data_IF_525563024761
#
_entry.id   IF_525563024761
#
_cell.length_a   1.000
_cell.length_b   1.000
_cell.length_c   1.000
_cell.angle_alpha   90.00
_cell.angle_beta   90.00
_cell.angle_gamma   90.00
#
_symmetry.space_group_name_H-M   'P 1'
#
loop_
_entity.id
_entity.type
_entity.pdbx_description
1 polymer ?
#
# COMPACT_ATOMS: atom_id res chain seq x y z
N UNK A 1 -15.27 1.84 -35.39
CA UNK A 1 -14.61 2.49 -34.31
C UNK A 1 -15.41 3.60 -33.39
N UNK A 2 -16.07 2.31 -32.92
CA UNK A 2 -16.98 2.76 -31.79
C UNK A 2 -16.99 1.98 -30.29
N UNK A 3 -15.93 1.27 -30.39
CA UNK A 3 -15.53 0.95 -28.60
C UNK A 3 -15.42 1.15 -28.12
N UNK A 4 -14.14 2.29 -28.41
CA UNK A 4 -12.90 2.91 -27.39
C UNK A 4 -14.11 3.92 -26.49
N UNK A 5 -14.86 4.81 -27.20
CA UNK A 5 -15.95 5.73 -26.47
C UNK A 5 -16.95 5.39 -25.37
N UNK A 6 -17.18 3.98 -25.75
CA UNK A 6 -18.53 3.26 -24.56
C UNK A 6 -17.18 2.97 -23.42
N UNK A 7 -16.38 2.38 -23.72
CA UNK A 7 -15.69 1.31 -22.57
C UNK A 7 -15.24 3.39 -22.00
N UNK A 8 -14.82 4.43 -22.36
CA UNK A 8 -14.00 5.50 -21.33
C UNK A 8 -15.86 6.16 -20.83
N UNK A 9 -17.05 6.02 -21.39
CA UNK A 9 -17.75 6.39 -21.06
C UNK A 9 -18.71 5.48 -19.57
N UNK A 10 -17.80 4.08 -19.84
CA UNK A 10 -18.32 2.83 -18.61
C UNK A 10 -17.49 3.15 -17.51
N UNK A 11 -16.39 3.87 -18.06
CA UNK A 11 -15.42 4.23 -16.82
C UNK A 11 -15.74 5.42 -16.08
N UNK A 12 -15.64 6.39 -16.77
CA UNK A 12 -16.56 7.74 -16.41
C UNK A 12 -17.92 7.11 -15.21
N UNK A 13 -18.58 6.30 -15.82
CA UNK A 13 -20.17 6.28 -14.72
C UNK A 13 -18.92 5.10 -13.41
N UNK A 14 -18.43 4.90 -13.51
CA UNK A 14 -17.65 4.02 -12.44
C UNK A 14 -16.58 5.20 -11.62
N UNK A 15 -16.55 6.70 -11.47
CA UNK A 15 -16.17 7.58 -10.75
C UNK A 15 -14.46 7.29 -11.25
N UNK A 16 -14.18 6.29 -12.43
CA UNK A 16 -12.45 6.14 -12.39
C UNK A 16 -12.24 7.33 -13.37
N UNK A 17 -12.49 8.27 -14.20
CA UNK A 17 -12.21 9.23 -15.13
C UNK A 17 -13.12 10.11 -14.85
N UNK A 18 -12.90 11.21 -15.55
CA UNK A 18 -13.53 12.30 -16.22
C UNK A 18 -13.33 12.67 -17.29
N UNK A 19 -13.90 12.62 -18.05
CA UNK A 19 -14.11 12.91 -19.52
C UNK A 19 -14.26 14.51 -19.88
N UNK A 20 -13.39 15.46 -20.25
CA UNK A 20 -13.90 17.01 -20.81
C UNK A 20 -13.93 17.16 -21.88
N UNK A 21 -15.02 17.01 -22.97
CA UNK A 21 -15.49 16.91 -24.19
C UNK A 21 -14.70 18.06 -24.80
N UNK A 22 -14.02 18.33 -26.00
CA UNK A 22 -13.49 19.45 -26.16
C UNK A 22 -14.01 20.42 -27.08
N UNK A 23 -15.17 19.77 -28.17
CA UNK A 23 -16.14 20.76 -28.85
C UNK A 23 -16.05 20.01 -30.02
N UNK A 24 -16.77 20.45 -31.15
CA UNK A 24 -16.19 20.18 -32.62
C UNK A 24 -14.63 20.63 -32.72
N UNK A 25 -13.96 19.00 -33.52
CA UNK A 25 -12.79 19.40 -34.58
C UNK A 25 -11.46 19.19 -32.72
N UNK A 26 -12.05 19.07 -32.09
CA UNK A 26 -11.10 19.32 -30.37
C UNK A 26 -11.02 17.83 -29.70
N UNK A 27 -9.83 17.61 -28.81
CA UNK A 27 -9.73 16.31 -28.41
C UNK A 27 -10.01 16.43 -27.37
N UNK A 28 -10.87 15.14 -27.15
CA UNK A 28 -11.69 15.07 -25.54
C UNK A 28 -10.46 14.80 -24.84
N UNK A 29 -10.30 16.03 -23.49
CA UNK A 29 -9.43 15.74 -22.13
C UNK A 29 -9.83 14.25 -21.50
N UNK A 30 -8.88 13.69 -20.39
CA UNK A 30 -9.12 12.52 -19.63
C UNK A 30 -8.66 13.19 -18.89
N UNK A 31 -9.01 13.46 -17.36
CA UNK A 31 -8.68 12.88 -16.15
C UNK A 31 -8.80 11.49 -15.16
N UNK A 32 -7.41 11.00 -15.24
CA UNK A 32 -8.06 10.08 -14.07
C UNK A 32 -8.25 10.15 -12.51
N UNK A 33 -9.11 9.95 -11.75
CA UNK A 33 -9.45 9.84 -10.44
C UNK A 33 -8.79 9.27 -9.67
N UNK A 34 -8.08 9.37 -8.38
CA UNK A 34 -7.33 9.02 -7.36
C UNK A 34 -7.61 6.76 -7.82
N UNK A 35 -8.54 6.76 -7.46
CA UNK A 35 -9.39 5.34 -7.60
C UNK A 35 -8.80 4.58 -8.86
N UNK A 36 -8.95 5.54 -10.52
CA UNK A 36 -8.92 5.12 -11.77
C UNK A 36 -7.11 5.15 -11.46
N UNK A 37 -6.49 5.83 -11.05
CA UNK A 37 -4.61 6.22 -11.04
C UNK A 37 -4.58 4.68 -10.45
N UNK A 38 -5.11 4.59 -8.96
CA UNK A 38 -4.72 3.08 -8.40
C UNK A 38 -5.14 2.23 -8.97
N UNK A 39 -6.25 1.79 -9.90
CA UNK A 39 -6.72 0.97 -10.13
C UNK A 39 -5.81 0.76 -11.77
N UNK A 40 -5.72 1.31 -12.19
CA UNK A 40 -4.60 1.38 -13.50
C UNK A 40 -2.98 1.19 -13.30
N UNK A 41 -2.71 1.38 -11.89
CA UNK A 41 -1.43 1.07 -11.37
C UNK A 41 -0.26 1.95 -11.35
N UNK A 42 -0.86 3.05 -11.55
CA UNK A 42 0.02 4.71 -11.99
C UNK A 42 -0.03 4.92 -10.26
N UNK A 43 -0.72 4.62 -9.51
CA UNK A 43 0.36 5.43 -7.95
C UNK A 43 0.09 4.40 -6.96
N UNK A 44 1.28 3.98 -5.67
CA UNK A 44 0.97 3.86 -4.46
C UNK A 44 0.57 4.31 -3.94
N UNK A 45 -0.96 4.02 -2.83
CA UNK A 45 -1.50 5.06 -1.57
C UNK A 45 -0.42 4.82 -0.88
N UNK A 46 0.03 5.66 -0.04
CA UNK A 46 0.43 5.58 1.14
C UNK A 46 -0.09 5.64 2.24
N UNK A 47 -0.30 5.18 3.30
CA UNK A 47 -1.78 5.09 3.81
C UNK A 47 -1.37 4.93 5.40
N UNK A 48 -0.29 5.28 5.68
CA UNK A 48 0.31 6.19 7.15
C UNK A 48 1.46 5.64 6.93
N UNK A 49 1.68 5.75 8.60
CA UNK A 49 3.06 5.80 9.34
C UNK A 49 2.72 4.48 10.50
N UNK A 50 3.45 3.68 10.82
CA UNK A 50 2.90 2.74 11.55
C UNK A 50 4.02 3.21 12.94
N UNK A 51 3.56 3.51 14.61
CA UNK A 51 2.64 3.20 14.51
C UNK A 51 1.02 3.65 15.50
N UNK A 52 -0.14 3.64 14.82
CA UNK A 52 -1.36 3.74 16.26
C UNK A 52 -2.73 2.91 15.10
N UNK A 53 -3.03 2.17 15.76
CA UNK A 53 -4.52 1.36 15.36
C UNK A 53 -4.85 0.63 14.38
N UNK A 54 -6.21 -0.09 14.06
CA UNK A 54 -6.31 -1.12 12.76
C UNK A 54 -6.15 -0.04 11.68
N UNK A 55 -5.62 -0.53 10.51
CA UNK A 55 -5.66 0.24 9.13
C UNK A 55 -7.18 -0.22 8.76
N UNK A 56 -8.14 1.01 8.90
CA UNK A 56 -9.34 0.85 8.00
C UNK A 56 -9.08 1.38 6.38
N UNK A 57 -8.84 0.41 5.84
CA UNK A 57 -8.40 0.79 4.28
C UNK A 57 -8.92 1.07 3.39
N UNK A 58 -9.58 2.62 3.99
CA UNK A 58 -10.32 3.50 2.55
C UNK A 58 -9.52 3.86 1.70
N UNK A 59 -9.19 3.95 0.47
CA UNK A 59 -8.71 4.79 -0.43
C UNK A 59 -8.93 6.77 -0.36
N UNK A 60 -9.86 6.52 0.73
CA UNK A 60 -10.39 8.17 1.07
C UNK A 60 -9.17 9.12 2.24
N UNK A 61 -8.31 7.99 3.01
CA UNK A 61 -7.65 8.69 3.64
C UNK A 61 -6.59 8.35 3.71
N UNK A 62 -5.52 8.10 2.44
CA UNK A 62 -4.62 8.61 2.26
C UNK A 62 -3.76 9.28 2.49
N UNK A 63 -2.37 9.30 3.58
CA UNK A 63 -1.52 10.64 3.72
C UNK A 63 -1.07 11.07 2.27
N UNK A 64 -1.21 10.05 1.48
CA UNK A 64 -0.47 10.79 0.04
C UNK A 64 -0.49 9.70 -0.89
N UNK A 65 0.25 9.81 -1.90
CA UNK A 65 0.55 8.45 -3.57
C UNK A 65 1.80 8.70 -3.15
N UNK A 66 2.43 7.24 -3.72
CA UNK A 66 3.70 7.34 -5.10
C UNK A 66 3.28 7.26 -5.70
N UNK A 67 4.17 8.29 -6.71
CA UNK A 67 3.98 8.49 -8.03
C UNK A 67 5.12 7.12 -8.71
N UNK A 68 4.79 5.90 -8.34
CA UNK A 68 5.56 4.80 -9.09
C UNK A 68 4.55 3.91 -9.28
N UNK A 69 5.26 3.17 -10.61
CA UNK A 69 4.37 2.14 -11.25
C UNK A 69 3.63 0.88 -9.95
N UNK A 70 2.66 0.47 -9.89
CA UNK A 70 2.06 -0.53 -8.90
C UNK A 70 1.05 -1.37 -9.21
N UNK A 71 0.73 -2.19 -8.55
CA UNK A 71 -0.67 -2.91 -9.35
C UNK A 71 -1.38 -2.52 -7.76
N UNK A 72 -2.71 -3.21 -8.60
CA UNK A 72 -3.70 -3.04 -7.59
C UNK A 72 -3.51 -3.95 -6.34
N UNK A 73 -3.76 -3.58 -5.09
CA UNK A 73 -3.56 -3.73 -3.85
C UNK A 73 -2.25 -3.41 -3.32
N UNK A 74 -1.18 -3.08 -4.06
CA UNK A 74 -0.22 -2.48 -3.49
C UNK A 74 -0.83 -1.20 -2.58
N UNK A 75 0.04 -1.12 -1.43
CA UNK A 75 -0.27 0.15 -0.40
C UNK A 75 1.35 0.63 -0.01
N UNK A 76 1.36 1.21 0.56
CA UNK A 76 3.27 2.31 1.45
C UNK A 76 2.76 2.68 2.68
N UNK A 77 3.53 2.22 3.50
CA UNK A 77 3.59 2.33 4.98
C UNK A 77 4.97 2.55 4.89
N UNK A 78 5.11 4.03 5.90
CA UNK A 78 5.97 4.61 7.04
C UNK A 78 6.95 3.57 7.79
N UNK A 79 7.78 3.21 7.95
CA UNK A 79 8.41 2.24 8.97
C UNK A 79 8.82 3.49 10.19
N UNK A 80 8.20 2.96 11.60
CA UNK A 80 8.34 3.67 12.64
C UNK A 80 9.21 3.24 13.95
N UNK A 81 10.12 3.40 14.07
CA UNK A 81 10.39 2.04 15.07
C UNK A 81 11.65 0.96 14.81
N UNK A 82 12.46 0.47 15.44
CA UNK A 82 13.74 -0.55 15.26
C UNK A 82 13.41 -1.79 14.96
N UNK A 83 12.43 -2.64 15.71
CA UNK A 83 12.16 -3.93 15.63
C UNK A 83 12.35 -4.69 14.18
N UNK A 84 12.66 -3.69 12.89
CA UNK A 84 12.96 -4.73 12.09
C UNK A 84 14.38 -3.97 11.39
N UNK A 85 15.00 -2.87 12.36
CA UNK A 85 16.15 -2.28 12.45
C UNK A 85 17.69 -3.42 11.85
N UNK A 86 18.32 -2.72 10.65
CA UNK A 86 19.76 -3.09 9.92
C UNK A 86 18.82 -3.72 8.44
N UNK A 87 17.77 -4.10 8.49
CA UNK A 87 16.55 -4.59 7.17
C UNK A 87 15.90 -3.52 6.83
N UNK A 88 15.08 -2.92 7.51
CA UNK A 88 13.97 -1.44 7.30
C UNK A 88 14.31 -0.88 8.73
N UNK A 89 14.78 0.71 8.11
CA UNK A 89 15.18 1.44 9.10
C UNK A 89 13.97 2.64 9.19
N UNK A 90 14.29 3.23 10.83
CA UNK A 90 13.01 4.27 10.50
C UNK A 90 13.38 5.37 9.53
N UNK A 91 11.83 5.63 8.98
CA UNK A 91 11.49 6.02 7.90
C UNK A 91 11.64 5.86 6.57
N UNK A 92 12.39 4.93 6.24
CA UNK A 92 11.86 4.01 5.21
C UNK A 92 10.29 3.90 4.60
N UNK A 93 9.85 4.03 3.68
CA UNK A 93 8.54 3.62 2.88
C UNK A 93 8.40 2.13 2.73
N UNK A 94 7.66 1.27 3.27
CA UNK A 94 7.77 0.12 2.24
C UNK A 94 6.42 -0.28 1.85
N UNK A 95 6.60 -1.00 0.73
CA UNK A 95 5.71 -1.54 -0.12
C UNK A 95 4.90 -2.82 -0.09
N UNK A 96 3.36 -2.79 0.03
CA UNK A 96 3.24 -4.10 1.06
C UNK A 96 1.94 -4.80 -0.23
N UNK A 97 1.64 -5.54 -0.42
CA UNK A 97 0.84 -6.41 -1.00
C UNK A 97 -0.44 -6.92 -0.95
N UNK A 98 -1.84 -6.58 -0.93
CA UNK A 98 -2.79 -7.21 -0.19
C UNK A 98 -3.32 -8.67 -0.71
N UNK A 99 -3.53 -9.50 -0.48
CA UNK A 99 -4.16 -10.46 -0.87
C UNK A 99 -3.50 -12.01 -0.73
N UNK A 100 -2.03 -11.89 -1.61
CA UNK A 100 -0.98 -12.95 -1.28
C UNK A 100 -1.08 -13.43 0.31
N UNK A 101 -1.35 -14.67 0.78
CA UNK A 101 -0.68 -15.39 1.87
C UNK A 101 1.08 -15.59 1.62
N UNK A 102 1.08 -15.09 2.92
CA UNK A 102 2.65 -15.21 2.99
C UNK A 102 3.23 -16.52 3.65
N UNK A 103 4.48 -16.34 2.76
CA UNK A 103 5.08 -17.78 2.99
C UNK A 103 6.18 -17.81 4.11
N UNK A 104 6.13 -19.14 4.66
CA UNK A 104 7.21 -18.93 5.88
C UNK A 104 9.00 -17.93 6.00
N UNK A 105 8.88 -17.23 6.28
CA UNK A 105 10.04 -16.45 6.45
C UNK A 105 10.13 -15.06 5.50
N UNK A 106 8.66 -15.29 5.00
CA UNK A 106 8.66 -13.48 4.80
C UNK A 106 8.05 -12.29 5.79
N UNK A 107 8.67 -11.44 4.71
CA UNK A 107 8.14 -10.36 5.52
C UNK A 107 6.64 -9.58 5.56
N UNK A 108 5.93 -9.50 6.75
CA UNK A 108 4.17 -9.14 6.39
C UNK A 108 3.84 -8.14 7.32
N UNK A 109 2.87 -7.46 6.86
CA UNK A 109 2.45 -6.09 7.40
C UNK A 109 1.18 -7.17 8.29
N UNK A 110 1.62 -6.93 9.88
CA UNK A 110 0.32 -8.06 10.70
C UNK A 110 -0.02 -7.08 11.72
N UNK A 111 -1.48 -7.18 11.59
CA UNK A 111 -2.41 -6.45 13.02
C UNK A 111 -2.36 -7.70 13.94
N UNK A 112 -2.13 -7.31 15.19
CA UNK A 112 -2.38 -7.92 16.19
C UNK A 112 -2.35 -7.02 17.71
N UNK A 113 -3.52 -7.18 18.18
CA UNK A 113 -3.91 -6.17 20.07
C UNK A 113 -4.04 -4.56 19.08
N UNK A 114 -4.42 -4.61 17.65
CA UNK A 114 -5.05 -2.95 17.53
C UNK A 114 -3.88 -2.39 17.12
N UNK A 115 -2.99 -3.04 16.83
CA UNK A 115 -1.71 -2.50 16.18
C UNK A 115 -1.10 -2.97 15.31
N UNK A 116 -0.84 -2.83 13.90
CA UNK A 116 0.01 -3.04 12.58
C UNK A 116 1.42 -2.84 13.26
N UNK A 117 2.10 -4.12 12.69
CA UNK A 117 3.80 -4.52 12.82
C UNK A 117 3.97 -4.84 11.78
N UNK A 118 5.40 -4.60 11.62
CA UNK A 118 6.32 -5.58 10.40
C UNK A 118 7.13 -6.77 10.93
N UNK A 119 6.94 -7.83 10.83
CA UNK A 119 7.46 -9.02 10.85
C UNK A 119 7.67 -10.15 10.33
N UNK A 120 8.96 -11.08 10.22
CA UNK A 120 8.83 -12.26 9.64
C UNK A 120 7.67 -12.80 10.08
N UNK A 121 7.14 -13.39 9.09
CA UNK A 121 5.81 -14.25 9.78
C UNK A 121 6.26 -15.77 9.63
N UNK A 122 5.96 -16.82 10.24
CA UNK A 122 5.97 -18.21 9.79
C UNK A 122 4.41 -18.96 9.97
N UNK A 123 3.58 -19.03 9.42
CA UNK A 123 2.28 -19.52 9.49
C UNK A 123 2.48 -21.26 9.60
N UNK A 124 2.06 -21.95 11.03
CA UNK A 124 1.69 -22.70 11.71
C UNK A 124 1.04 -23.70 11.80
N UNK A 125 -0.30 -23.75 10.48
CA UNK A 125 -1.62 -23.92 11.17
C UNK A 125 -2.52 -23.45 11.80
N UNK A 126 -2.65 -23.56 13.49
CA UNK A 126 -3.39 -23.18 13.99
C UNK A 126 -2.51 -21.83 15.10
N UNK A 127 -0.81 -21.92 14.58
CA UNK A 127 -0.36 -20.81 15.25
C UNK A 127 0.38 -20.00 14.12
N UNK A 128 0.91 -19.10 14.49
CA UNK A 128 1.67 -18.00 13.69
C UNK A 128 3.27 -17.63 14.86
N UNK A 129 4.00 -17.95 14.05
CA UNK A 129 5.43 -16.85 15.02
C UNK A 129 5.74 -15.87 13.73
N UNK A 130 5.81 -14.71 14.65
CA UNK A 130 6.25 -13.46 14.25
C UNK A 130 7.36 -13.11 14.73
N UNK A 131 8.35 -13.30 14.10
CA UNK A 131 10.24 -12.55 14.04
C UNK A 131 9.97 -11.32 13.70
N UNK A 132 11.05 -10.45 14.59
CA UNK A 132 11.48 -9.60 14.47
C UNK A 132 13.12 -9.68 13.95
N UNK A 133 13.31 -8.87 12.68
CA UNK A 133 14.72 -8.91 12.59
C UNK A 133 15.87 -8.20 13.33
N UNK A 134 15.50 -7.16 14.21
CA UNK A 134 16.28 -6.94 15.79
C UNK A 134 16.35 -7.99 16.56
N UNK A 135 17.45 -8.18 17.14
CA UNK A 135 17.80 -9.66 18.28
C UNK A 135 17.02 -9.17 19.53
N UNK A 136 16.75 -7.63 20.17
CA UNK A 136 16.74 -6.81 21.02
C UNK A 136 14.80 -7.30 21.46
N UNK A 137 14.12 -7.56 20.47
CA UNK A 137 13.08 -7.99 20.44
C UNK A 137 12.55 -9.04 20.54
N UNK A 138 11.70 -9.91 21.13
CA UNK A 138 10.78 -10.90 21.74
C UNK A 138 10.54 -11.60 19.91
N UNK A 139 10.69 -13.12 19.99
CA UNK A 139 9.33 -13.93 18.77
C UNK A 139 8.74 -13.96 19.35
N UNK A 140 7.56 -13.70 18.66
CA UNK A 140 5.93 -14.22 19.08
C UNK A 140 5.59 -15.34 18.72
N UNK A 141 4.94 -15.87 19.33
CA UNK A 141 3.93 -17.27 18.84
C UNK A 141 2.95 -16.86 19.46
N UNK A 142 1.91 -17.05 18.46
CA UNK A 142 0.29 -16.51 18.55
C UNK A 142 -0.45 -17.31 17.95
N UNK A 143 -1.76 -17.85 18.22
CA UNK A 143 -2.49 -18.49 17.59
C UNK A 143 -3.22 -17.47 16.64
N UNK A 144 -3.60 -18.28 15.35
CA UNK A 144 -3.63 -17.50 14.23
C UNK A 144 -4.69 -16.78 14.00
N UNK A 145 -6.09 -17.23 14.95
CA UNK A 145 -6.98 -15.97 14.82
C UNK A 145 -6.38 -15.30 15.61
N UNK A 146 -5.74 -14.66 16.73
CA UNK A 146 -5.36 -13.39 16.85
C UNK A 146 -4.74 -12.70 15.99
N UNK A 147 -4.15 -13.01 15.04
CA UNK A 147 -3.11 -12.48 13.75
C UNK A 147 -3.62 -12.45 12.21
N UNK A 148 -4.10 -10.77 12.11
CA UNK A 148 -4.83 -10.34 10.77
C UNK A 148 -3.56 -10.06 9.94
N UNK A 149 -3.70 -10.98 9.14
CA UNK A 149 -2.35 -10.49 7.92
C UNK A 149 -2.92 -9.30 6.54
N UNK A 150 -2.50 -8.37 6.39
CA UNK A 150 -3.06 -6.89 6.39
C UNK A 150 -2.00 -6.91 4.80
N UNK A 151 -1.06 -8.01 4.83
CA UNK A 151 -0.85 -7.78 3.35
C UNK A 151 1.26 -8.32 3.06
N UNK A 152 1.91 -8.75 2.18
CA UNK A 152 3.48 -8.73 2.03
C UNK A 152 3.94 -7.97 1.52
N UNK A 153 5.05 -7.91 2.30
CA UNK A 153 6.47 -6.91 2.24
C UNK A 153 7.04 -7.49 0.72
N UNK A 154 7.18 -6.42 -0.06
CA UNK A 154 7.63 -6.32 -1.58
C UNK A 154 8.84 -5.26 -1.77
N UNK A 155 8.97 -4.48 -1.38
CA UNK A 155 10.19 -3.14 -1.65
C UNK A 155 9.88 -2.39 -0.90
N UNK A 156 11.29 -1.37 -0.29
CA UNK A 156 11.34 -0.82 -0.13
C UNK A 156 11.70 0.59 -0.65
N UNK A 157 11.48 1.86 -0.24
CA UNK A 157 12.12 3.18 -1.02
C UNK A 157 12.94 3.73 0.03
N UNK A 158 13.92 4.03 0.49
CA UNK A 158 15.33 4.65 1.12
C UNK A 158 16.02 5.90 0.61
N UNK A 159 15.80 6.91 1.50
CA UNK A 159 16.75 8.22 1.04
C UNK A 159 15.77 9.25 0.58
N UNK A 160 16.54 10.67 -0.13
CA UNK A 160 16.09 11.62 -0.46
C UNK A 160 14.49 11.25 -1.41
N UNK A 161 14.74 10.52 -2.49
CA UNK A 161 13.96 10.54 -3.35
C UNK A 161 11.98 9.66 -2.35
N UNK A 162 12.33 8.97 -1.40
CA UNK A 162 11.12 8.68 -0.67
C UNK A 162 10.49 9.95 -0.09
N UNK A 163 11.49 10.73 0.24
CA UNK A 163 10.51 11.50 1.18
C UNK A 163 10.41 12.94 0.05
N UNK A 164 10.77 13.07 -1.19
CA UNK A 164 10.95 13.53 -2.20
C UNK A 164 9.30 13.11 -2.78
N UNK A 165 9.50 11.96 -3.35
CA UNK A 165 8.05 11.61 -3.75
C UNK A 165 7.17 11.73 -2.74
N UNK A 166 7.16 11.78 -1.69
CA UNK A 166 5.96 12.18 -0.64
C UNK A 166 5.64 13.83 -0.45
N UNK A 167 6.93 14.32 -0.66
CA UNK A 167 6.29 15.95 -1.15
C UNK A 167 5.77 16.51 -1.84
N UNK A 168 6.21 15.72 -3.40
CA UNK A 168 5.71 16.15 -4.48
C UNK A 168 3.63 15.36 -4.28
N UNK A 169 3.56 14.97 -3.65
CA UNK A 169 1.80 14.61 -3.06
C UNK A 169 1.39 15.31 -2.37
N UNK A 170 1.79 16.47 -1.61
CA UNK A 170 1.41 17.33 -0.72
C UNK A 170 0.73 18.61 -1.71
N UNK A 171 1.13 18.77 -3.02
CA UNK A 171 1.48 20.19 -3.62
C UNK A 171 -0.12 19.89 -4.80
N UNK A 172 -0.35 19.18 -4.68
CA UNK A 172 -2.55 19.13 -5.34
C UNK A 172 -3.35 19.51 -4.42
#
# INVERSE_FOLDING_TARGET
>A
MHRVGKDLEALERKGLLRLHPGGHGRPTHLELTLEGRLLAGLAIPLVGRIPAGPLDLAFEEAEGLLALPGKPGFFALVVEGDSMAEYLLEGDVVVVERGPKPRPGEVAAVLHEGRTTLKYIYPKGKRVVLKPHNPAYPTLELPAEEVEVQGVFRFLLRGQEALENLRLLWRF
#
